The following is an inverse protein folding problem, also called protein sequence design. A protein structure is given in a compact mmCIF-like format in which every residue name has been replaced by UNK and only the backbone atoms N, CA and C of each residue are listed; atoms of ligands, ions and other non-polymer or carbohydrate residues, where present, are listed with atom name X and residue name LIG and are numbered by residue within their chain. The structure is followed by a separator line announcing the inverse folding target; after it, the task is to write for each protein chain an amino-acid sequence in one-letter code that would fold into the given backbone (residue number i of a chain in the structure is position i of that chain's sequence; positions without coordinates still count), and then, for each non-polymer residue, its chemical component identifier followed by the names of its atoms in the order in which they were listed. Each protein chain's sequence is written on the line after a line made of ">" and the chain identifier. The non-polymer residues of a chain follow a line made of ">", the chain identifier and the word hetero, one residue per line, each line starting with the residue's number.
data_IF_721356598473
#
_entry.id   IF_721356598473
#
_cell.length_a   1.000
_cell.length_b   1.000
_cell.length_c   1.000
_cell.angle_alpha   90.00
_cell.angle_beta   90.00
_cell.angle_gamma   90.00
#
_symmetry.space_group_name_H-M   'P 1'
#
loop_
_entity.id
_entity.type
_entity.pdbx_description
1 polymer ?
#
# COMPACT_ATOMS: atom_id res chain seq x y z
N UNK A 1 -13.38 -21.17 11.55
CA UNK A 1 -14.35 -20.95 12.62
C UNK A 1 -14.96 -22.49 12.97
N UNK A 2 -14.84 -23.62 11.96
CA UNK A 2 -15.26 -24.88 12.02
C UNK A 2 -13.73 -25.25 12.67
N UNK A 3 -12.83 -24.90 12.86
CA UNK A 3 -11.93 -25.71 13.72
C UNK A 3 -11.92 -24.88 14.95
N UNK A 4 -12.45 -24.05 15.63
CA UNK A 4 -12.35 -23.81 16.76
C UNK A 4 -11.88 -22.17 16.86
N UNK A 5 -11.28 -21.39 15.86
CA UNK A 5 -11.14 -20.07 15.53
C UNK A 5 -12.30 -19.34 16.41
N UNK A 6 -11.84 -17.96 16.80
CA UNK A 6 -12.96 -17.17 17.09
C UNK A 6 -12.88 -15.91 16.20
N UNK A 7 -13.90 -15.39 16.47
CA UNK A 7 -14.19 -14.21 15.75
C UNK A 7 -12.97 -12.77 15.66
N UNK A 8 -12.50 -13.15 16.96
CA UNK A 8 -11.37 -12.37 16.77
C UNK A 8 -10.22 -12.67 16.42
N UNK A 9 -9.62 -14.22 16.15
CA UNK A 9 -8.53 -14.93 15.37
C UNK A 9 -8.50 -14.03 14.45
N UNK A 10 -10.01 -14.59 13.62
CA UNK A 10 -10.24 -14.11 12.03
C UNK A 10 -10.28 -12.39 11.89
N UNK A 11 -10.48 -11.78 13.13
CA UNK A 11 -10.53 -10.12 12.44
C UNK A 11 -8.97 -10.09 12.22
N UNK A 12 -8.49 -10.72 13.68
CA UNK A 12 -6.72 -10.31 13.53
C UNK A 12 -6.05 -10.69 12.35
N UNK A 13 -6.51 -11.77 11.97
CA UNK A 13 -5.85 -12.08 10.60
C UNK A 13 -6.06 -11.73 9.37
N UNK A 14 -7.18 -10.74 9.25
CA UNK A 14 -7.10 -10.16 7.94
C UNK A 14 -6.97 -8.93 8.46
N UNK A 15 -6.62 -8.39 9.33
CA UNK A 15 -5.63 -7.11 9.81
C UNK A 15 -4.49 -6.87 9.66
N UNK A 16 -3.83 -7.82 10.15
CA UNK A 16 -2.52 -8.65 9.81
C UNK A 16 -2.26 -8.30 8.26
N UNK A 17 -3.11 -9.43 7.25
CA UNK A 17 -3.12 -9.42 5.92
C UNK A 17 -3.18 -8.47 5.50
N UNK A 18 -4.27 -7.20 5.58
CA UNK A 18 -4.86 -5.94 5.27
C UNK A 18 -3.12 -5.03 5.31
N UNK A 19 -2.56 -4.83 6.63
CA UNK A 19 -1.61 -4.65 7.26
C UNK A 19 -0.58 -4.80 6.36
N UNK A 20 -0.13 -5.78 6.19
CA UNK A 20 0.88 -6.08 5.34
C UNK A 20 0.99 -5.82 4.03
N UNK A 21 -0.22 -5.61 3.00
CA UNK A 21 -0.36 -5.59 2.23
C UNK A 21 -0.36 -3.91 1.86
N UNK A 22 -0.59 -3.28 2.88
CA UNK A 22 -0.37 -1.49 2.99
C UNK A 22 1.20 -1.18 2.97
N UNK A 23 2.28 -2.16 3.37
CA UNK A 23 3.39 -2.03 3.98
C UNK A 23 4.11 -2.33 2.49
N UNK A 24 3.74 -3.67 1.95
CA UNK A 24 3.78 -3.79 0.40
C UNK A 24 3.69 -3.03 -0.90
N UNK A 25 2.45 -2.64 -0.54
CA UNK A 25 1.80 -1.45 -1.45
C UNK A 25 2.58 -0.22 -1.07
N UNK A 26 3.12 0.28 -0.06
CA UNK A 26 3.38 1.77 0.02
C UNK A 26 5.09 1.69 0.00
N UNK A 27 5.87 0.43 0.12
CA UNK A 27 7.17 0.66 -0.21
C UNK A 27 7.23 0.64 -1.53
N UNK A 28 6.29 -0.73 -2.26
CA UNK A 28 6.67 -0.34 -3.91
C UNK A 28 6.12 0.95 -4.40
N UNK A 29 4.72 1.42 -3.73
CA UNK A 29 4.14 2.88 -4.54
C UNK A 29 5.69 3.89 -4.41
N UNK A 30 6.73 3.99 -3.20
CA UNK A 30 7.83 4.74 -2.99
C UNK A 30 8.69 4.70 -4.11
N UNK A 31 9.19 3.18 -4.18
CA UNK A 31 10.01 2.84 -4.93
C UNK A 31 9.73 3.25 -6.38
N UNK A 32 8.37 3.10 -6.54
CA UNK A 32 8.27 3.35 -8.03
C UNK A 32 8.00 5.07 -8.81
N UNK A 33 7.59 5.89 -7.23
CA UNK A 33 7.33 7.13 -7.33
C UNK A 33 8.82 7.64 -7.45
N UNK A 34 10.00 7.34 -7.03
CA UNK A 34 11.68 7.64 -7.11
C UNK A 34 11.69 7.39 -8.30
N UNK A 35 11.40 6.12 -9.05
CA UNK A 35 11.87 5.89 -10.12
C UNK A 35 11.31 6.51 -11.18
N UNK A 36 10.40 7.29 -11.44
CA UNK A 36 9.50 7.93 -12.24
C UNK A 36 10.27 9.11 -12.12
N UNK A 37 10.40 9.93 -10.95
CA UNK A 37 10.85 11.29 -10.36
C UNK A 37 11.99 11.31 -11.11
N UNK A 38 13.15 9.95 -11.05
CA UNK A 38 14.70 9.89 -11.59
C UNK A 38 14.56 10.09 -13.04
N UNK A 39 13.58 8.57 -13.58
CA UNK A 39 13.40 9.02 -14.86
C UNK A 39 12.73 10.74 -15.62
N UNK A 40 11.85 11.17 -15.01
CA UNK A 40 12.06 12.46 -15.56
C UNK A 40 12.81 13.96 -15.48
N UNK A 41 13.64 13.49 -14.15
CA UNK A 41 14.88 14.01 -13.90
C UNK A 41 16.01 14.05 -14.94
N UNK A 42 16.20 12.85 -15.45
CA UNK A 42 17.28 12.53 -16.26
C UNK A 42 16.83 13.15 -17.64
N UNK A 43 15.96 12.60 -18.59
CA UNK A 43 14.84 13.37 -19.55
C UNK A 43 15.09 14.87 -19.51
N UNK A 44 14.54 15.82 -18.34
CA UNK A 44 14.40 17.02 -18.37
C UNK A 44 16.01 17.61 -18.37
N UNK A 45 16.88 16.47 -18.06
CA UNK A 45 18.40 17.11 -18.11
C UNK A 45 19.16 17.19 -19.22
N UNK A 46 18.64 15.96 -20.18
CA UNK A 46 19.62 16.04 -21.43
C UNK A 46 18.37 17.30 -22.36
N UNK A 47 17.50 17.33 -22.47
CA UNK A 47 16.50 18.41 -23.03
C UNK A 47 16.98 19.37 -22.24
N UNK A 48 17.51 20.05 -21.29
CA UNK A 48 17.51 21.54 -20.77
C UNK A 48 19.44 21.48 -21.56
N UNK A 49 20.11 20.30 -20.82
CA UNK A 49 21.23 20.55 -21.70
C UNK A 49 21.13 20.73 -22.78
N UNK A 50 20.82 20.32 -24.02
CA UNK A 50 20.25 21.25 -26.06
C UNK A 50 20.22 22.28 -25.69
N UNK A 51 19.72 22.91 -24.83
CA UNK A 51 19.37 24.97 -24.69
C UNK A 51 19.91 25.48 -23.98
N UNK A 52 21.08 24.71 -23.33
CA UNK A 52 22.05 25.42 -22.56
C UNK A 52 22.09 26.45 -21.41
N UNK A 53 20.28 25.54 -20.60
CA UNK A 53 19.83 26.24 -19.42
C UNK A 53 20.47 25.39 -17.80
N UNK A 54 20.64 25.95 -16.87
CA UNK A 54 21.09 25.02 -15.60
C UNK A 54 20.34 23.82 -15.48
N UNK A 55 20.16 22.58 -15.65
CA UNK A 55 19.40 21.41 -15.23
C UNK A 55 18.59 21.56 -13.41
N UNK A 56 17.03 22.08 -13.74
CA UNK A 56 16.93 21.64 -12.53
C UNK A 56 16.05 20.44 -12.04
N UNK A 57 16.96 20.09 -10.59
CA UNK A 57 16.22 19.30 -9.92
C UNK A 57 14.89 19.01 -9.63
N UNK A 58 13.94 18.73 -10.48
CA UNK A 58 12.53 18.90 -10.46
C UNK A 58 12.44 17.86 -9.07
N UNK A 59 12.64 16.50 -9.14
CA UNK A 59 12.58 15.29 -7.94
C UNK A 59 13.89 15.50 -7.19
N UNK A 60 12.94 16.41 -5.66
CA UNK A 60 13.40 16.36 -3.96
C UNK A 60 12.15 15.87 -3.83
N UNK A 61 12.43 14.22 -3.59
CA UNK A 61 11.38 13.88 -2.74
C UNK A 61 12.12 13.09 -1.30
N UNK A 62 11.55 14.33 -0.35
CA UNK A 62 12.05 14.27 1.23
C UNK A 62 11.96 12.96 1.84
N UNK A 63 12.79 12.87 2.79
CA UNK A 63 12.68 11.27 2.88
C UNK A 63 11.13 11.06 4.35
N UNK A 64 10.82 12.33 4.65
CA UNK A 64 9.41 12.49 5.55
C UNK A 64 8.17 12.31 4.62
N UNK A 65 8.39 12.61 3.32
CA UNK A 65 7.25 12.16 2.44
C UNK A 65 6.99 10.84 2.15
N UNK A 66 8.42 9.98 2.09
CA UNK A 66 8.21 8.91 1.98
C UNK A 66 7.78 8.09 2.98
N UNK A 67 8.41 8.28 4.30
CA UNK A 67 7.37 8.09 5.21
C UNK A 67 6.26 8.17 5.56
N UNK A 68 5.58 9.36 5.44
CA UNK A 68 4.03 9.80 5.06
C UNK A 68 3.55 8.92 4.42
N UNK A 69 3.90 7.97 3.13
CA UNK A 69 3.23 8.05 1.81
C UNK A 69 3.25 6.56 2.58
N UNK A 70 3.95 5.79 2.99
CA UNK A 70 3.52 4.08 3.64
C UNK A 70 2.92 4.49 4.62
N UNK A 71 2.75 5.16 5.40
CA UNK A 71 1.69 5.73 6.45
C UNK A 71 0.42 5.74 6.06
N UNK A 72 0.14 6.34 5.28
CA UNK A 72 -1.00 6.06 4.77
C UNK A 72 -1.64 5.45 3.67
N UNK A 73 -0.69 4.54 2.77
CA UNK A 73 -1.08 2.86 2.60
C UNK A 73 -1.62 2.23 3.16
N UNK A 74 -0.39 1.91 4.46
CA UNK A 74 -1.07 1.54 5.64
C UNK A 74 -2.47 1.28 6.10
N UNK A 75 -2.88 2.89 6.74
CA UNK A 75 -3.95 3.25 6.89
C UNK A 75 -5.20 2.83 6.06
N UNK A 76 -5.31 3.21 4.55
CA UNK A 76 -5.79 2.97 3.52
C UNK A 76 -5.94 1.74 3.61
N UNK A 77 -5.20 1.00 3.87
CA UNK A 77 -5.06 -0.69 3.27
C UNK A 77 -6.18 -1.46 4.54
N UNK A 78 -6.02 -0.45 5.69
CA UNK A 78 -6.16 -1.15 7.19
C UNK A 78 -7.51 -0.85 6.82
N UNK A 79 -8.36 0.20 6.74
CA UNK A 79 -9.61 0.66 6.25
C UNK A 79 -10.23 -0.03 5.43
N UNK A 80 -9.65 -0.39 4.39
CA UNK A 80 -10.11 -1.13 3.19
C UNK A 80 -10.46 -2.77 3.80
N UNK A 81 -9.38 -2.88 4.75
CA UNK A 81 -9.49 -4.41 4.78
C UNK A 81 -10.66 -4.56 6.42
N UNK A 82 -10.65 -3.74 6.80
CA UNK A 82 -11.40 -3.39 8.59
C UNK A 82 -13.45 -3.58 7.97
N UNK A 83 -13.95 -3.31 6.51
CA UNK A 83 -15.15 -3.98 5.95
C UNK A 83 -14.74 -5.36 5.97
N UNK A 84 -14.03 -5.93 4.78
CA UNK A 84 -14.16 -7.52 4.96
C UNK A 84 -13.85 -8.39 5.79
N UNK A 85 -13.37 -7.37 7.04
CA UNK A 85 -12.50 -8.56 8.49
C UNK A 85 -13.71 -8.54 8.88
N UNK A 86 -15.18 -7.58 8.92
CA UNK A 86 -16.30 -7.63 9.87
C UNK A 86 -16.90 -8.56 9.08
N UNK A 87 -17.08 -8.69 8.03
CA UNK A 87 -18.24 -9.26 7.77
C UNK A 87 -17.85 -10.81 7.80
N UNK A 88 -15.97 -11.41 7.24
CA UNK A 88 -15.68 -12.33 7.66
C UNK A 88 -15.97 -13.20 8.75
N UNK A 89 -15.52 -12.25 9.75
CA UNK A 89 -15.90 -12.67 11.06
C UNK A 89 -17.46 -13.29 11.54
N UNK A 90 -18.20 -12.62 11.10
CA UNK A 90 -19.76 -12.80 11.38
C UNK A 90 -20.26 -13.51 10.58
N UNK A 91 -19.98 -14.21 8.88
CA UNK A 91 -19.94 -15.70 8.57
C UNK A 91 -20.33 -16.73 9.25
N UNK A 92 -21.25 -17.26 8.85
CA UNK A 92 -21.93 -18.25 9.95
C UNK A 92 -21.48 -19.58 9.06
N UNK A 93 -20.26 -20.30 10.27
CA UNK A 93 -19.13 -21.47 9.30
C UNK A 93 -20.63 -22.55 8.88
N UNK A 94 -20.99 -22.74 9.05
CA UNK A 94 -22.68 -23.58 8.89
C UNK A 94 -22.86 -23.24 7.34
N UNK A 95 -22.71 -22.11 7.04
CA UNK A 95 -23.47 -21.76 5.94
C UNK A 95 -22.71 -21.84 5.00
N UNK A 96 -21.34 -21.86 5.41
CA UNK A 96 -19.84 -21.78 4.20
C UNK A 96 -20.22 -23.33 4.16
N UNK A 97 -19.84 -24.37 4.96
CA UNK A 97 -20.17 -25.48 4.46
C UNK A 97 -21.43 -26.04 3.89
N UNK A 98 -22.57 -25.44 3.80
CA UNK A 98 -23.72 -25.91 3.25
C UNK A 98 -23.98 -25.53 1.62
N UNK A 99 -23.19 -24.41 1.46
CA UNK A 99 -22.54 -24.28 -0.35
C UNK A 99 -21.73 -25.01 -0.74
N UNK A 100 -20.78 -25.79 -0.38
CA UNK A 100 -20.69 -27.10 -1.32
C UNK A 100 -21.18 -28.45 -0.89
#
# INVERSE_FOLDING_TARGET
>A
KALGATDRDVRSLFFAEAGAMGLFGGVFGVTLGWLIGSALTWGTTIYLHRQNLPGVKISYVPWWLALSAIAFAIIVSLIAGLYPASRAARLNPVEALRYE
#
